data_IF_450252940202
#
_entry.id   IF_450252940202
#
_cell.length_a   1.000
_cell.length_b   1.000
_cell.length_c   1.000
_cell.angle_alpha   90.00
_cell.angle_beta   90.00
_cell.angle_gamma   90.00
#
_symmetry.space_group_name_H-M   'P 1'
#
loop_
_entity.id
_entity.type
_entity.pdbx_description
1 polymer ?
#
# COMPACT_ATOMS: atom_id res chain seq x y z
N UNK A 1 -82.17 4.76 27.31
CA UNK A 1 -81.96 5.96 26.70
C UNK A 1 -80.04 6.26 27.01
N UNK A 2 -79.41 6.25 25.73
CA UNK A 2 -77.85 7.01 25.79
C UNK A 2 -77.98 7.87 26.16
N UNK A 3 -77.17 8.13 27.17
CA UNK A 3 -77.37 9.94 27.36
C UNK A 3 -76.14 10.49 26.84
N UNK A 4 -76.89 11.67 26.08
CA UNK A 4 -75.84 12.64 25.24
C UNK A 4 -74.97 13.05 25.83
N UNK A 5 -74.94 13.17 26.85
CA UNK A 5 -73.58 13.86 27.86
C UNK A 5 -72.48 13.14 27.64
N UNK A 6 -72.70 11.75 28.10
CA UNK A 6 -71.84 10.26 28.17
C UNK A 6 -71.18 10.01 26.85
N UNK A 7 -71.47 10.22 25.57
CA UNK A 7 -71.47 10.78 24.19
C UNK A 7 -70.30 11.48 23.83
N UNK A 8 -70.91 12.92 24.16
CA UNK A 8 -69.92 14.17 24.24
C UNK A 8 -68.50 14.22 25.23
N UNK A 9 -68.42 13.32 26.50
CA UNK A 9 -67.42 13.35 26.96
C UNK A 9 -66.21 11.80 26.87
N UNK A 10 -67.04 11.02 26.01
CA UNK A 10 -66.35 10.11 25.24
C UNK A 10 -65.49 10.60 23.72
N UNK A 11 -66.31 11.70 23.32
CA UNK A 11 -65.97 11.88 21.99
C UNK A 11 -64.58 12.74 22.38
N UNK A 12 -64.53 13.59 23.31
CA UNK A 12 -63.55 14.33 23.88
C UNK A 12 -62.38 13.74 24.42
N UNK A 13 -62.42 12.45 24.88
CA UNK A 13 -61.35 11.30 25.16
C UNK A 13 -60.94 11.11 24.00
N UNK A 14 -61.73 10.64 23.19
CA UNK A 14 -60.95 10.15 21.79
C UNK A 14 -60.44 11.18 21.28
N UNK A 15 -60.77 12.22 21.41
CA UNK A 15 -59.76 13.54 20.70
C UNK A 15 -58.94 13.73 21.24
N UNK A 16 -58.44 14.15 22.60
CA UNK A 16 -57.40 14.27 23.09
C UNK A 16 -56.32 12.89 23.32
N UNK A 17 -56.85 11.58 23.13
CA UNK A 17 -55.80 10.48 22.70
C UNK A 17 -55.89 10.42 20.98
N UNK A 18 -56.37 11.03 20.27
CA UNK A 18 -55.54 11.22 18.72
C UNK A 18 -54.55 12.47 18.97
N UNK A 19 -55.02 13.02 19.26
CA UNK A 19 -53.91 14.42 19.46
C UNK A 19 -52.54 13.60 20.23
N UNK A 20 -52.21 13.17 21.40
CA UNK A 20 -51.52 12.90 21.71
C UNK A 20 -50.60 11.46 20.56
N UNK A 21 -51.28 11.08 20.29
CA UNK A 21 -51.02 9.72 19.39
C UNK A 21 -50.27 11.07 18.18
N UNK A 22 -50.78 11.98 17.22
CA UNK A 22 -50.21 12.57 16.19
C UNK A 22 -48.97 13.35 16.81
N UNK A 23 -49.09 13.61 17.84
CA UNK A 23 -47.44 14.33 18.39
C UNK A 23 -46.55 13.39 18.73
N UNK A 24 -46.84 11.32 18.75
CA UNK A 24 -46.12 10.42 19.25
C UNK A 24 -45.51 10.17 17.87
N UNK A 25 -46.40 10.36 16.88
CA UNK A 25 -45.87 10.05 15.65
C UNK A 25 -45.44 10.91 14.42
N UNK A 26 -45.59 12.33 15.04
CA UNK A 26 -44.80 13.41 14.39
C UNK A 26 -43.53 12.86 15.23
N UNK A 27 -42.90 12.26 16.25
CA UNK A 27 -41.68 12.52 16.79
C UNK A 27 -41.13 11.38 16.00
N UNK A 28 -41.78 9.97 16.11
CA UNK A 28 -41.42 8.87 15.13
C UNK A 28 -40.91 8.81 13.99
N UNK A 29 -41.28 9.98 13.31
CA UNK A 29 -40.87 10.31 11.86
C UNK A 29 -39.68 11.13 11.85
N UNK A 30 -39.78 11.98 13.08
CA UNK A 30 -38.16 12.71 13.45
C UNK A 30 -37.18 11.68 13.43
N UNK A 31 -37.34 10.97 14.20
CA UNK A 31 -36.22 9.47 14.76
C UNK A 31 -35.84 9.02 13.27
N UNK A 32 -36.95 8.48 12.53
CA UNK A 32 -36.91 7.15 11.60
C UNK A 32 -35.67 8.55 10.63
N UNK A 33 -35.98 9.57 10.55
CA UNK A 33 -34.99 10.81 9.27
C UNK A 33 -33.46 11.01 10.25
N UNK A 34 -33.72 10.55 11.37
CA UNK A 34 -32.83 11.01 11.84
C UNK A 34 -31.63 10.12 11.66
N UNK A 35 -32.21 8.88 12.04
CA UNK A 35 -31.54 7.21 12.10
C UNK A 35 -31.17 7.29 10.48
N UNK A 36 -32.23 7.04 9.45
CA UNK A 36 -31.48 7.08 8.25
C UNK A 36 -30.61 8.00 7.69
N UNK A 37 -30.65 9.39 8.25
CA UNK A 37 -29.68 10.01 7.67
C UNK A 37 -27.81 9.44 8.29
N UNK A 38 -28.27 9.07 9.77
CA UNK A 38 -27.41 8.64 10.47
C UNK A 38 -26.63 7.42 9.70
N UNK A 39 -27.45 6.29 9.74
CA UNK A 39 -27.03 4.62 9.04
C UNK A 39 -26.32 5.33 7.52
N UNK A 40 -27.01 6.26 7.20
CA UNK A 40 -26.53 6.89 5.23
C UNK A 40 -24.78 7.18 5.53
N UNK A 41 -24.67 8.28 6.57
CA UNK A 41 -23.44 8.46 6.96
C UNK A 41 -22.60 7.99 7.10
N UNK A 42 -22.52 7.03 7.75
CA UNK A 42 -21.78 5.41 8.64
C UNK A 42 -21.53 5.15 7.37
N UNK A 43 -22.12 4.32 6.08
CA UNK A 43 -22.15 3.98 5.15
C UNK A 43 -21.11 4.46 3.89
N UNK A 44 -21.64 5.94 3.72
CA UNK A 44 -20.64 6.18 3.43
C UNK A 44 -19.04 6.62 3.77
N UNK A 45 -18.98 6.85 5.38
CA UNK A 45 -17.48 6.41 5.98
C UNK A 45 -17.04 4.99 5.57
N UNK A 46 -17.96 4.58 5.88
CA UNK A 46 -17.12 3.16 5.44
C UNK A 46 -17.06 2.50 4.16
N UNK A 47 -17.26 3.05 3.58
CA UNK A 47 -17.10 3.01 1.80
C UNK A 47 -15.81 3.82 1.15
N UNK A 48 -15.73 5.00 2.35
CA UNK A 48 -14.38 5.54 2.08
C UNK A 48 -13.46 5.31 2.48
N UNK A 49 -13.55 4.63 3.76
CA UNK A 49 -12.19 3.28 4.43
C UNK A 49 -11.73 2.63 3.42
N UNK A 50 -12.72 1.68 2.97
CA UNK A 50 -12.47 0.67 2.13
C UNK A 50 -11.79 1.27 0.71
N UNK A 51 -12.57 2.23 -0.05
CA UNK A 51 -12.01 2.78 -1.08
C UNK A 51 -10.34 3.49 -0.89
N UNK A 52 -9.81 3.79 0.26
CA UNK A 52 -8.90 4.29 0.19
C UNK A 52 -7.84 3.03 0.78
N UNK A 53 -8.02 1.95 1.75
CA UNK A 53 -7.69 0.83 2.07
C UNK A 53 -7.13 -0.26 0.33
N UNK A 54 -8.10 0.08 0.01
CA UNK A 54 -8.48 -1.25 -1.67
C UNK A 54 -6.96 -0.46 -2.55
N UNK A 55 -6.99 1.06 -2.21
CA UNK A 55 -5.90 1.85 -3.37
C UNK A 55 -4.47 1.65 -2.90
N UNK A 56 -4.69 1.97 -1.35
CA UNK A 56 -3.12 1.35 -0.68
C UNK A 56 -2.62 -0.07 -0.51
N UNK A 57 -3.48 -0.89 -1.03
CA UNK A 57 -2.99 -2.74 -1.49
C UNK A 57 -2.58 -2.36 -2.91
N UNK A 58 -3.86 -1.49 -3.41
CA UNK A 58 -3.13 -2.03 -5.36
C UNK A 58 -1.79 -1.27 -5.33
N UNK A 59 -1.56 0.16 -5.28
CA UNK A 59 -0.23 1.19 -4.55
C UNK A 59 0.86 -0.02 -4.29
N UNK A 60 0.53 -0.40 -3.18
CA UNK A 60 1.67 -1.37 -2.12
C UNK A 60 1.95 -2.58 -3.38
N UNK A 61 1.10 -3.56 -4.22
CA UNK A 61 1.38 -4.15 -4.77
C UNK A 61 2.22 -4.10 -5.89
N UNK A 62 2.11 -2.55 -6.74
CA UNK A 62 2.93 -1.80 -7.63
C UNK A 62 4.22 -1.90 -7.30
N UNK A 63 4.55 -1.46 -6.14
CA UNK A 63 5.32 -0.61 -5.55
C UNK A 63 6.73 -1.77 -5.57
N UNK A 64 5.84 -2.97 -4.65
CA UNK A 64 6.27 -4.24 -4.76
C UNK A 64 6.86 -5.02 -6.10
N UNK A 65 6.18 -4.98 -7.09
CA UNK A 65 6.44 -5.47 -8.54
C UNK A 65 7.81 -4.76 -8.82
N UNK A 66 8.02 -3.50 -9.06
CA UNK A 66 8.90 -2.63 -9.26
C UNK A 66 10.24 -2.98 -8.70
N UNK A 67 9.90 -3.30 -7.35
CA UNK A 67 10.95 -3.21 -6.51
C UNK A 67 11.66 -4.30 -6.84
N UNK A 68 10.63 -5.98 -7.06
CA UNK A 68 11.45 -7.03 -7.89
C UNK A 68 12.02 -7.04 -8.81
N UNK A 69 11.65 -6.28 -9.91
CA UNK A 69 12.08 -5.91 -11.08
C UNK A 69 13.54 -5.59 -11.33
N UNK A 70 13.36 -4.15 -9.84
CA UNK A 70 14.77 -3.53 -9.99
C UNK A 70 15.64 -4.81 -9.08
N UNK A 71 15.24 -5.78 -8.05
CA UNK A 71 16.15 -6.64 -7.64
C UNK A 71 16.37 -7.23 -8.81
N UNK A 72 15.86 -7.93 -9.21
CA UNK A 72 16.22 -9.17 -10.72
C UNK A 72 17.54 -8.71 -11.33
N UNK A 73 17.12 -7.67 -11.92
CA UNK A 73 18.27 -6.63 -12.41
C UNK A 73 19.33 -6.48 -11.76
N UNK A 74 19.48 -6.04 -10.94
CA UNK A 74 20.49 -5.81 -9.99
C UNK A 74 21.85 -7.08 -9.97
N UNK A 75 20.67 -8.47 -9.45
CA UNK A 75 21.36 -9.37 -9.65
C UNK A 75 21.71 -10.19 -10.60
N UNK A 76 21.18 -9.93 -12.17
CA UNK A 76 21.53 -10.22 -13.10
C UNK A 76 22.82 -9.39 -13.28
N UNK A 77 23.22 -8.09 -13.48
CA UNK A 77 24.02 -7.33 -13.70
C UNK A 77 25.56 -7.49 -12.23
N UNK A 78 24.91 -8.03 -11.18
CA UNK A 78 26.23 -8.68 -10.52
C UNK A 78 26.64 -10.06 -10.58
N UNK A 79 26.08 -10.41 -11.32
CA UNK A 79 26.52 -11.58 -12.17
C UNK A 79 27.16 -11.68 -13.31
N UNK A 80 26.86 -10.71 -14.14
CA UNK A 80 27.52 -10.60 -15.80
C UNK A 80 29.21 -9.72 -15.33
N UNK A 81 28.46 -8.84 -13.90
CA UNK A 81 30.08 -8.51 -13.55
C UNK A 81 31.12 -9.55 -12.74
N UNK A 82 30.33 -10.14 -11.77
CA UNK A 82 31.08 -11.48 -11.74
C UNK A 82 31.90 -12.43 -12.82
N UNK A 83 30.97 -12.83 -13.66
CA UNK A 83 31.84 -13.35 -15.02
C UNK A 83 32.52 -12.93 -15.46
N UNK A 84 32.35 -11.61 -15.96
CA UNK A 84 33.46 -10.82 -16.72
C UNK A 84 34.87 -10.94 -15.68
N UNK A 85 35.19 -10.25 -14.76
CA UNK A 85 36.24 -10.66 -13.57
C UNK A 85 36.58 -11.88 -13.72
N UNK A 86 36.06 -12.90 -13.19
CA UNK A 86 36.75 -13.87 -13.77
C UNK A 86 37.33 -14.49 -14.99
N UNK A 87 36.82 -13.97 -16.22
CA UNK A 87 37.38 -14.10 -17.45
C UNK A 87 38.50 -13.57 -17.82
N UNK A 88 38.96 -11.78 -17.08
CA UNK A 88 39.52 -11.14 -16.68
C UNK A 88 40.94 -11.81 -16.21
N UNK A 89 40.36 -12.52 -14.55
CA UNK A 89 41.50 -13.03 -13.88
C UNK A 89 41.71 -14.91 -14.63
N UNK A 90 41.01 -15.23 -15.43
CA UNK A 90 41.92 -16.22 -16.32
C UNK A 90 42.61 -15.91 -17.25
N UNK A 91 42.23 -14.72 -17.64
CA UNK A 91 43.39 -13.95 -18.81
C UNK A 91 44.70 -13.71 -18.37
N UNK A 92 44.86 -13.01 -17.22
CA UNK A 92 45.99 -12.64 -16.52
C UNK A 92 46.66 -13.27 -16.25
N UNK A 93 46.44 -14.49 -15.39
CA UNK A 93 46.23 -15.35 -14.85
C UNK A 93 47.24 -16.65 -16.16
N UNK A 94 46.47 -16.82 -17.59
CA UNK A 94 47.07 -17.23 -18.45
C UNK A 94 48.36 -16.55 -18.93
N UNK A 95 48.36 -15.09 -19.05
CA UNK A 95 49.55 -14.47 -19.36
C UNK A 95 50.84 -14.26 -18.54
N UNK A 96 50.52 -14.64 -17.07
CA UNK A 96 51.85 -14.83 -16.28
C UNK A 96 51.86 -16.30 -16.42
N UNK A 97 51.61 -17.18 -16.52
CA UNK A 97 52.01 -18.70 -17.06
C UNK A 97 52.88 -18.58 -17.75
N UNK A 98 52.03 -17.87 -19.20
CA UNK A 98 52.81 -17.91 -20.52
C UNK A 98 54.19 -17.15 -20.40
N UNK A 99 54.05 -16.25 -19.52
CA UNK A 99 55.79 -15.25 -19.56
C UNK A 99 56.33 -16.16 -18.34
N UNK A 100 55.88 -16.76 -17.81
CA UNK A 100 56.75 -18.17 -16.90
C UNK A 100 57.02 -19.48 -17.63
N UNK A 101 57.02 -19.71 -18.68
CA UNK A 101 57.22 -20.27 -19.60
C UNK A 101 58.08 -19.99 -20.79
N UNK A 102 58.14 -18.86 -20.89
CA UNK A 102 59.26 -18.33 -21.40
C UNK A 102 60.57 -18.52 -21.33
N UNK A 103 61.57 -18.78 -22.31
CA UNK A 103 63.09 -18.55 -22.15
C UNK A 103 63.65 -17.15 -21.29
N UNK A 104 64.74 -16.72 -20.40
CA UNK A 104 64.95 -15.81 -19.51
C UNK A 104 65.25 -14.71 -20.53
N UNK A 105 65.32 -15.07 -21.53
CA UNK A 105 65.89 -13.71 -22.63
C UNK A 105 65.05 -13.08 -23.17
N UNK A 106 63.73 -13.59 -23.59
CA UNK A 106 62.40 -12.84 -24.05
C UNK A 106 61.69 -12.43 -22.81
N UNK A 107 61.83 -12.47 -21.28
CA UNK A 107 61.17 -12.14 -20.67
C UNK A 107 61.41 -10.92 -19.95
N UNK A 108 60.58 -9.95 -20.28
CA UNK A 108 60.25 -8.12 -19.99
C UNK A 108 59.86 -7.86 -18.18
N UNK A 109 61.26 -7.80 -17.51
CA UNK A 109 60.85 -7.46 -16.11
C UNK A 109 59.76 -6.40 -15.47
N UNK A 110 59.08 -6.46 -14.82
CA UNK A 110 58.12 -5.60 -14.41
C UNK A 110 59.29 -4.58 -13.88
N UNK A 111 59.03 -3.27 -14.36
CA UNK A 111 59.60 -1.96 -13.79
C UNK A 111 58.79 -1.79 -12.54
N UNK A 112 59.80 -1.51 -11.10
CA UNK A 112 58.89 -1.45 -10.08
C UNK A 112 59.28 0.28 -9.97
N UNK A 113 58.00 0.81 -9.80
CA UNK A 113 58.31 2.32 -9.33
C UNK A 113 58.83 3.02 -8.20
N UNK A 114 59.97 3.54 -8.27
CA UNK A 114 60.68 4.18 -7.65
C UNK A 114 59.91 4.97 -6.52
N UNK A 115 59.39 4.56 -5.21
CA UNK A 115 58.90 5.40 -3.85
C UNK A 115 59.98 6.57 -3.85
N UNK A 116 60.29 7.33 -4.14
CA UNK A 116 60.90 8.17 -3.49
C UNK A 116 60.26 10.13 -3.27
N UNK A 117 59.38 9.51 -2.71
CA UNK A 117 58.78 11.27 -2.14
C UNK A 117 60.11 12.30 -1.22
N UNK A 118 60.29 13.08 -2.47
CA UNK A 118 61.29 14.17 -2.10
C UNK A 118 60.00 15.37 -1.35
N UNK A 119 60.15 15.45 -0.11
CA UNK A 119 59.63 16.67 0.70
C UNK A 119 60.55 17.92 0.01
#
# INVERSE_FOLDING_TARGET
MINSQNLRNEIDRIKKENDNLQIELRELILLEEALENGYSSIRERQMDCWRMARKVNKDLEEEHKDLQFTLHQQEQEMAMKAASRDLEDDYVQRVRDYNSQMPLAFRVQPIQPNLQERI
#
